data_IF_930974667939
#
_entry.id   IF_930974667939
#
_cell.length_a   1.000
_cell.length_b   1.000
_cell.length_c   1.000
_cell.angle_alpha   90.00
_cell.angle_beta   90.00
_cell.angle_gamma   90.00
#
_symmetry.space_group_name_H-M   'P 1'
#
loop_
_entity.id
_entity.type
_entity.pdbx_description
1 polymer ?
#
# COMPACT_ATOMS: atom_id res chain seq x y z
N UNK A 1 4.62 2.04 -10.12
CA UNK A 1 4.72 0.68 -10.86
C UNK A 1 5.83 -0.04 -10.43
N UNK A 2 7.01 -0.34 -9.81
CA UNK A 2 7.53 -1.42 -9.07
C UNK A 2 6.53 -2.27 -8.56
N UNK A 3 5.46 -2.58 -7.47
CA UNK A 3 4.82 -3.11 -7.57
C UNK A 3 3.45 -4.03 -8.39
N UNK A 4 3.40 -3.87 -9.50
CA UNK A 4 2.94 -3.92 -10.60
C UNK A 4 3.20 -5.52 -11.21
N UNK A 5 4.73 -4.90 -11.49
CA UNK A 5 5.88 -5.99 -11.76
C UNK A 5 6.25 -7.39 -10.86
N UNK A 6 6.91 -6.25 -9.59
CA UNK A 6 7.61 -7.00 -8.58
C UNK A 6 6.49 -8.38 -7.77
N UNK A 7 5.23 -7.64 -7.50
CA UNK A 7 4.23 -8.53 -7.07
C UNK A 7 3.82 -9.61 -7.87
N UNK A 8 3.33 -9.88 -9.18
CA UNK A 8 3.27 -11.07 -9.65
C UNK A 8 4.07 -11.72 -9.85
N UNK A 9 6.09 -10.74 -10.14
CA UNK A 9 6.94 -11.94 -10.03
C UNK A 9 8.33 -12.56 -8.67
N UNK A 10 7.25 -11.70 -7.49
CA UNK A 10 8.07 -12.88 -6.61
C UNK A 10 6.46 -13.49 -6.21
N UNK A 11 5.18 -13.59 -6.32
CA UNK A 11 4.17 -14.59 -6.40
C UNK A 11 5.09 -15.99 -7.34
N UNK A 12 5.43 -15.29 -8.18
CA UNK A 12 5.98 -16.64 -9.69
C UNK A 12 6.83 -17.63 -8.42
N UNK A 13 7.96 -17.39 -7.46
CA UNK A 13 8.61 -17.95 -6.97
C UNK A 13 7.52 -18.70 -5.77
N UNK A 14 8.21 -20.17 -5.74
CA UNK A 14 7.13 -21.23 -4.93
C UNK A 14 7.24 -20.78 -3.52
N UNK A 15 5.88 -20.95 -2.94
CA UNK A 15 5.34 -20.81 -1.20
C UNK A 15 5.63 -19.38 -0.80
N UNK A 16 5.53 -18.05 -2.07
CA UNK A 16 5.80 -16.98 -1.53
C UNK A 16 4.05 -16.09 -2.09
N UNK A 17 3.45 -15.80 -0.72
CA UNK A 17 1.96 -14.97 -1.31
C UNK A 17 2.53 -13.47 -1.00
N UNK A 18 2.05 -12.66 -1.32
CA UNK A 18 2.16 -11.80 -1.70
C UNK A 18 0.66 -10.36 -1.30
N UNK A 19 0.28 -10.53 -0.40
CA UNK A 19 -0.99 -9.70 0.28
C UNK A 19 -0.87 -8.31 0.53
N UNK A 20 -1.14 -7.78 -0.93
CA UNK A 20 -0.25 -6.40 -0.63
C UNK A 20 -1.54 -5.50 -0.76
N UNK A 21 -1.29 -4.52 0.41
CA UNK A 21 -2.65 -3.17 0.41
C UNK A 21 -1.64 -2.08 0.24
N UNK A 22 -2.25 -0.86 -1.05
CA UNK A 22 -1.47 -0.35 -1.76
C UNK A 22 -2.58 0.69 -1.45
N UNK A 23 -2.09 1.68 -1.16
CA UNK A 23 -2.56 3.66 -1.76
C UNK A 23 -2.37 4.01 -2.60
N UNK A 24 -3.68 4.91 -2.82
CA UNK A 24 -3.79 5.73 -4.26
C UNK A 24 -3.01 6.93 -3.95
N UNK A 25 -2.79 7.87 -5.10
CA UNK A 25 -1.87 9.10 -5.58
C UNK A 25 -1.75 10.25 -4.30
N UNK A 26 -0.46 10.30 -4.09
CA UNK A 26 -0.39 11.63 -3.04
C UNK A 26 -0.02 12.36 -3.74
N UNK A 27 -0.84 14.30 -3.59
CA UNK A 27 -0.48 14.96 -4.24
C UNK A 27 0.53 14.57 -5.81
N UNK A 28 0.95 15.00 -5.96
CA UNK A 28 1.89 14.70 -7.39
C UNK A 28 2.29 13.46 -8.04
N UNK A 29 2.49 13.10 -7.08
CA UNK A 29 2.66 11.02 -7.40
C UNK A 29 1.53 10.11 -7.50
N UNK A 30 1.50 9.65 -8.60
CA UNK A 30 0.50 8.53 -8.27
C UNK A 30 0.50 7.31 -7.94
N UNK A 31 -0.78 6.68 -7.65
CA UNK A 31 -0.77 5.50 -6.96
C UNK A 31 -0.68 4.35 -7.97
N UNK A 32 -0.59 3.09 -6.81
CA UNK A 32 -0.72 1.61 -7.61
C UNK A 32 -2.26 1.52 -7.73
N UNK A 33 -2.63 1.49 -7.09
CA UNK A 33 -4.59 1.54 -7.06
C UNK A 33 -5.00 1.93 -8.05
N UNK A 34 -4.58 3.26 -8.45
CA UNK A 34 -5.14 4.08 -9.90
C UNK A 34 -4.85 3.43 -11.00
N UNK A 35 -3.60 3.29 -11.56
CA UNK A 35 -3.04 2.45 -12.06
C UNK A 35 -3.65 1.06 -12.45
N UNK A 36 -3.98 0.23 -11.44
CA UNK A 36 -4.59 -0.85 -11.26
C UNK A 36 -6.12 -0.28 -11.97
N UNK A 37 -6.70 0.24 -11.36
CA UNK A 37 -8.00 0.51 -12.12
C UNK A 37 -8.44 1.18 -12.88
N UNK A 38 -7.09 1.51 -14.03
CA UNK A 38 -7.09 2.01 -15.65
C UNK A 38 -7.71 0.90 -16.31
N UNK A 39 -7.22 -0.75 -16.01
CA UNK A 39 -7.61 -1.39 -16.39
C UNK A 39 -8.89 -2.01 -16.30
N UNK A 40 -9.63 -1.80 -17.85
CA UNK A 40 -11.01 -1.63 -17.42
C UNK A 40 -11.90 -3.01 -16.61
N UNK A 41 -12.60 -2.60 -15.62
CA UNK A 41 -13.53 -3.74 -14.68
C UNK A 41 -12.11 -4.98 -13.64
N UNK A 42 -11.37 -4.13 -13.72
CA UNK A 42 -10.12 -4.68 -12.60
C UNK A 42 -10.82 -4.04 -11.25
N UNK A 43 -11.10 -4.68 -10.08
CA UNK A 43 -11.23 -4.59 -9.28
C UNK A 43 -9.89 -4.29 -7.45
N UNK A 44 -10.37 -3.40 -7.05
CA UNK A 44 -9.07 -3.04 -5.82
C UNK A 44 -9.88 -3.11 -4.54
N UNK A 45 -10.97 -3.02 -4.81
CA UNK A 45 -12.12 -2.86 -3.33
C UNK A 45 -12.68 -4.58 -3.32
N UNK A 46 -11.98 -4.98 -2.58
CA UNK A 46 -12.18 -7.08 -2.11
C UNK A 46 -12.40 -6.71 -0.81
N UNK A 47 -13.38 -7.55 -0.27
CA UNK A 47 -13.49 -7.57 1.32
C UNK A 47 -12.60 -8.83 1.76
N UNK A 48 -12.42 -8.88 2.66
CA UNK A 48 -11.65 -9.71 3.58
C UNK A 48 -11.72 -11.55 3.07
N UNK A 49 -12.75 -11.77 3.18
CA UNK A 49 -13.05 -12.96 2.40
C UNK A 49 -12.59 -13.51 0.91
N UNK A 50 -12.75 -12.68 -0.20
CA UNK A 50 -12.23 -12.43 -1.19
C UNK A 50 -10.89 -12.05 -1.41
N UNK A 51 -10.25 -11.31 -0.68
CA UNK A 51 -8.77 -11.20 -0.39
C UNK A 51 -7.83 -12.37 -0.46
N UNK A 52 -8.40 -13.29 0.40
CA UNK A 52 -8.03 -14.21 1.49
C UNK A 52 -8.01 -15.53 -0.29
N UNK A 53 -9.18 -15.54 -0.64
CA UNK A 53 -9.35 -16.10 -1.74
C UNK A 53 -8.33 -15.94 -2.99
N UNK A 54 -8.59 -14.80 -3.14
CA UNK A 54 -7.33 -14.36 -4.86
C UNK A 54 -6.23 -14.90 -3.91
N UNK A 55 -4.98 -14.02 -2.69
CA UNK A 55 -4.32 -15.05 -2.37
C UNK A 55 -3.72 -16.31 -2.02
N UNK A 56 -4.74 -17.28 -1.90
CA UNK A 56 -4.99 -18.58 -1.93
C UNK A 56 -4.75 -19.04 -3.15
N UNK A 57 -5.36 -18.74 -4.24
CA UNK A 57 -5.22 -19.09 -6.10
C UNK A 57 -4.12 -18.96 -6.37
N UNK A 58 -4.15 -17.31 -6.62
CA UNK A 58 -3.01 -16.75 -7.31
C UNK A 58 -1.47 -16.94 -6.73
N UNK A 59 -1.29 -16.42 -5.69
CA UNK A 59 -0.15 -15.95 -4.59
C UNK A 59 -0.12 -14.90 -4.55
N UNK A 60 -1.35 -14.03 -5.28
CA UNK A 60 -1.15 -12.30 -4.85
C UNK A 60 -2.31 -11.72 -5.42
N UNK A 61 -2.59 -10.49 -4.02
CA UNK A 61 -3.68 -9.78 -4.57
C UNK A 61 -3.18 -8.59 -4.09
N UNK A 62 -3.26 -7.31 -4.86
CA UNK A 62 -3.26 -6.01 -4.83
C UNK A 62 -4.44 -5.07 -4.19
N UNK A 63 -4.62 -4.43 -3.30
CA UNK A 63 -5.72 -4.40 -2.60
C UNK A 63 -5.99 -2.84 -2.34
N UNK A 64 -6.86 -2.53 -2.45
CA UNK A 64 -7.00 -0.74 -1.45
C UNK A 64 -7.40 -1.47 0.27
N UNK A 65 -6.49 -0.23 0.90
CA UNK A 65 -6.42 -0.49 2.35
C UNK A 65 -8.16 -1.12 2.79
N UNK A 66 -8.12 -1.54 3.61
CA UNK A 66 -10.14 -2.09 4.23
C UNK A 66 -10.53 -0.36 5.24
N UNK A 67 -11.41 -0.53 5.66
CA UNK A 67 -11.98 0.94 6.25
C UNK A 67 -11.65 0.31 7.99
N UNK A 68 -11.32 -0.69 7.80
CA UNK A 68 -11.10 -1.28 9.34
C UNK A 68 -9.54 -1.29 9.64
N UNK A 69 -8.57 -1.36 8.64
CA UNK A 69 -7.32 -1.11 9.02
C UNK A 69 -6.89 -0.04 9.30
N UNK A 70 -5.80 0.08 10.27
CA UNK A 70 -5.19 1.36 11.16
C UNK A 70 -5.88 2.39 11.10
N UNK A 71 -7.36 2.19 11.43
CA UNK A 71 -8.24 3.62 11.50
C UNK A 71 -7.86 4.87 12.63
N UNK A 72 -6.74 4.66 13.44
CA UNK A 72 -6.46 5.95 14.05
C UNK A 72 -5.32 6.60 13.10
N UNK A 73 -4.98 5.62 12.30
CA UNK A 73 -3.54 6.36 11.25
C UNK A 73 -4.28 6.80 9.99
N UNK A 74 -5.52 6.59 9.62
CA UNK A 74 -6.79 7.14 8.21
C UNK A 74 -7.06 8.73 9.24
N UNK A 75 -7.34 8.47 10.20
CA UNK A 75 -8.20 9.85 10.82
C UNK A 75 -6.87 10.42 11.10
N UNK A 76 -5.69 10.52 11.27
CA UNK A 76 -4.99 11.41 11.72
C UNK A 76 -4.01 11.69 10.46
N UNK A 77 -3.78 10.83 9.14
CA UNK A 77 -3.59 11.18 7.89
C UNK A 77 -4.74 12.00 7.24
N UNK A 78 -5.89 12.34 7.62
CA UNK A 78 -6.62 12.98 7.31
C UNK A 78 -6.42 14.25 7.68
N UNK A 79 -6.43 14.16 8.75
CA UNK A 79 -5.98 15.32 9.79
C UNK A 79 -4.60 16.48 9.24
N UNK A 80 -3.70 15.52 9.28
CA UNK A 80 -2.18 15.93 8.88
C UNK A 80 -2.67 16.40 7.27
N UNK A 81 -3.14 16.53 6.50
CA UNK A 81 -3.55 16.81 5.06
C UNK A 81 -3.79 18.07 4.88
N UNK A 82 -4.72 18.75 6.14
CA UNK A 82 -5.32 19.70 5.55
C UNK A 82 -4.94 20.87 6.93
N UNK A 83 -3.95 20.20 8.17
CA UNK A 83 -3.09 20.93 8.78
C UNK A 83 -1.72 20.88 8.40
N UNK A 84 -1.07 21.10 6.50
CA UNK A 84 0.09 20.84 6.51
C UNK A 84 0.85 20.11 7.44
N UNK A 85 0.43 19.49 8.49
CA UNK A 85 1.93 18.25 9.01
C UNK A 85 2.25 17.15 8.42
N UNK A 86 1.74 17.04 7.13
CA UNK A 86 2.03 15.71 6.48
C UNK A 86 3.53 15.38 6.55
N UNK A 87 3.94 16.66 6.53
CA UNK A 87 6.06 16.61 6.49
C UNK A 87 6.37 16.76 7.81
N UNK A 88 6.73 15.49 7.91
CA UNK A 88 6.99 14.55 9.82
C UNK A 88 7.63 13.59 9.50
N UNK A 89 9.01 13.55 9.82
CA UNK A 89 9.50 11.99 9.35
C UNK A 89 9.04 11.12 10.35
N UNK A 90 8.91 11.16 11.86
CA UNK A 90 8.13 10.23 12.65
C UNK A 90 6.78 10.24 12.61
N UNK A 91 5.88 10.87 11.86
CA UNK A 91 4.27 10.78 11.65
C UNK A 91 3.98 9.94 10.10
N UNK A 92 4.85 9.88 9.36
CA UNK A 92 4.94 9.36 8.05
C UNK A 92 5.65 8.10 8.54
N UNK A 93 6.79 7.77 9.21
CA UNK A 93 7.04 6.72 9.21
C UNK A 93 6.01 5.66 10.28
N UNK A 94 5.23 5.94 11.32
CA UNK A 94 4.38 5.48 12.30
C UNK A 94 3.18 5.29 10.91
N UNK A 95 2.69 6.28 10.23
CA UNK A 95 1.77 5.98 8.68
C UNK A 95 1.96 4.84 8.46
N UNK A 96 2.85 4.95 7.61
CA UNK A 96 3.68 3.25 7.13
C UNK A 96 3.59 2.21 7.92
N UNK A 97 4.20 2.28 8.69
CA UNK A 97 4.08 1.00 9.77
C UNK A 97 3.09 0.57 10.27
N UNK A 98 2.12 1.52 10.66
CA UNK A 98 1.08 1.03 11.31
C UNK A 98 -0.08 0.28 10.36
N UNK A 99 -0.26 0.63 9.12
CA UNK A 99 -0.93 -0.38 8.08
C UNK A 99 -0.04 -1.38 7.82
N UNK A 100 1.38 -1.63 7.57
CA UNK A 100 2.18 -2.69 6.91
C UNK A 100 2.18 -3.95 8.66
N UNK A 101 2.24 -3.10 9.82
CA UNK A 101 1.98 -4.24 11.00
C UNK A 101 0.70 -4.71 10.92
N UNK A 102 -0.42 -3.96 10.97
CA UNK A 102 -1.90 -4.68 10.59
C UNK A 102 -1.84 -5.59 9.90
N UNK A 103 -1.44 -5.78 8.89
CA UNK A 103 -0.97 -6.85 7.64
C UNK A 103 -0.58 -8.09 8.21
N UNK A 104 0.06 -8.13 9.19
CA UNK A 104 1.25 -9.27 9.97
C UNK A 104 2.06 -10.15 9.17
N UNK A 105 2.97 -9.01 8.07
CA UNK A 105 3.48 -9.62 7.19
C UNK A 105 4.80 -10.80 8.21
N UNK A 106 5.44 -11.85 7.49
CA UNK A 106 6.09 -12.48 8.09
C UNK A 106 7.85 -11.86 7.49
N UNK A 107 7.42 -11.27 6.47
CA UNK A 107 8.87 -10.09 5.89
C UNK A 107 8.17 -8.94 5.38
N UNK A 108 9.12 -7.75 5.58
CA UNK A 108 8.46 -6.18 4.84
C UNK A 108 9.84 -6.13 4.09
N UNK A 109 9.53 -5.11 2.96
CA UNK A 109 10.67 -4.88 2.19
C UNK A 109 9.92 -3.30 2.11
N UNK A 110 10.79 -1.99 2.53
CA UNK A 110 10.74 -1.02 2.42
C UNK A 110 11.60 -0.26 0.85
N UNK A 111 11.22 0.70 -0.05
CA UNK A 111 11.51 1.37 -1.13
C UNK A 111 11.02 2.20 -0.89
N UNK A 112 12.31 3.23 0.22
CA UNK A 112 12.61 4.49 0.54
C UNK A 112 13.10 5.35 -0.52
N UNK A 113 12.49 6.28 -1.00
CA UNK A 113 12.66 7.39 -2.03
C UNK A 113 13.43 8.27 -1.79
N UNK A 114 14.79 9.11 -2.24
CA UNK A 114 15.08 10.37 -1.71
C UNK A 114 15.51 10.84 -2.84
N UNK A 115 15.65 12.30 -2.50
CA UNK A 115 15.96 13.50 -3.34
C UNK A 115 14.93 14.26 -3.87
N UNK A 116 15.09 15.37 -4.42
CA UNK A 116 14.11 16.50 -5.02
C UNK A 116 12.74 16.33 -4.99
N UNK A 117 12.22 15.15 -5.25
CA UNK A 117 11.23 14.27 -5.73
C UNK A 117 9.99 13.84 -5.06
N UNK A 118 11.07 13.22 -3.70
CA UNK A 118 10.57 12.36 -2.22
C UNK A 118 10.18 13.26 -1.21
N UNK A 119 9.24 13.01 -0.53
CA UNK A 119 9.75 13.77 1.22
C UNK A 119 10.90 13.70 1.80
N UNK A 120 11.52 12.61 1.41
CA UNK A 120 12.89 12.83 2.31
C UNK A 120 13.80 13.25 0.89
N UNK A 121 14.36 14.60 1.46
CA UNK A 121 15.16 15.19 0.83
C UNK A 121 16.71 14.91 0.65
N UNK A 122 16.86 14.74 2.13
CA UNK A 122 18.15 14.13 2.64
C UNK A 122 18.22 12.85 3.05
#
# INVERSE_FOLDING_TARGET
>A
KISLILAPLVASFDRVAVPMMAGRGLGHTGGTIDKLESIPGFRTDLGCDKFHDVVASTGVAIVSPGSDIAVADRRMYALRDVTYTVRSLPLQTSSIMSKKIAENPNSLVLDVKFGRASFNKD
#
